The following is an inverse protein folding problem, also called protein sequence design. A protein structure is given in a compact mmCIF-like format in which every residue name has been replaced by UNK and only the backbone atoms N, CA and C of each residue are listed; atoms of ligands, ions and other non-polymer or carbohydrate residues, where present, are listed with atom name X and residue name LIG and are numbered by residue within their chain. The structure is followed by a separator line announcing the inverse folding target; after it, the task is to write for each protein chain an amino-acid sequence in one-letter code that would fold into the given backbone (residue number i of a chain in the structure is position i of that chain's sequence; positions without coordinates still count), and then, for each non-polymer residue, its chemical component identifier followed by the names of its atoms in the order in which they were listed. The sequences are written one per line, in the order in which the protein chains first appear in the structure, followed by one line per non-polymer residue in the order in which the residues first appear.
data_IF_359360774055
#
_entry.id   IF_359360774055
#
_cell.length_a   1.000
_cell.length_b   1.000
_cell.length_c   1.000
_cell.angle_alpha   90.00
_cell.angle_beta   90.00
_cell.angle_gamma   90.00
#
_symmetry.space_group_name_H-M   'P 1'
#
loop_
_entity.id
_entity.type
_entity.pdbx_description
1 polymer ?
#
# COMPACT_ATOMS: atom_id res chain seq x y z
N UNK A 1 27.28 39.01 -3.23
CA UNK A 1 27.23 37.97 -2.25
C UNK A 1 25.26 37.51 -2.63
N UNK A 2 25.70 36.69 -3.12
CA UNK A 2 24.63 35.63 -3.30
C UNK A 2 24.02 34.59 -2.47
N UNK A 3 23.48 35.75 -1.49
CA UNK A 3 22.62 34.22 -0.51
C UNK A 3 21.35 33.19 -0.72
N UNK A 4 22.28 32.00 -0.89
CA UNK A 4 21.55 30.91 -1.12
C UNK A 4 20.77 30.98 0.10
N UNK A 5 19.49 30.92 -0.33
CA UNK A 5 17.99 30.52 0.64
C UNK A 5 18.30 28.84 1.01
N UNK A 6 18.58 28.87 2.28
CA UNK A 6 18.79 27.19 2.84
C UNK A 6 17.15 26.75 2.24
N UNK A 7 17.44 25.51 1.52
CA UNK A 7 16.43 24.86 0.87
C UNK A 7 15.59 24.12 2.29
N UNK A 8 14.09 24.57 1.93
CA UNK A 8 13.31 24.24 3.16
C UNK A 8 13.35 22.57 3.20
N UNK A 9 13.41 22.05 4.13
CA UNK A 9 13.11 20.18 4.54
C UNK A 9 11.87 20.36 3.90
N UNK A 10 11.90 19.31 2.96
CA UNK A 10 10.48 18.50 2.20
C UNK A 10 9.83 18.28 3.19
N UNK A 11 8.39 18.64 3.58
CA UNK A 11 7.81 17.43 4.13
C UNK A 11 7.30 16.08 3.80
N UNK A 12 7.49 15.00 3.90
CA UNK A 12 6.99 13.58 3.51
C UNK A 12 5.74 13.44 3.47
N UNK A 13 5.18 12.70 2.26
CA UNK A 13 3.63 12.34 2.43
C UNK A 13 3.47 11.09 2.07
N UNK A 14 3.35 9.72 2.35
CA UNK A 14 2.95 8.61 2.14
C UNK A 14 1.42 8.29 2.05
N UNK A 15 0.50 8.14 0.54
CA UNK A 15 -0.43 8.26 0.42
C UNK A 15 -0.91 6.90 -0.47
N UNK A 16 -1.73 6.08 -0.02
CA UNK A 16 -2.51 4.55 -0.15
C UNK A 16 -3.89 4.59 -0.62
N UNK A 17 -4.66 3.25 -1.72
CA UNK A 17 -5.90 3.85 -1.36
C UNK A 17 -6.50 2.27 -2.08
N UNK A 18 -7.30 1.68 -1.82
CA UNK A 18 -7.88 0.63 -2.10
C UNK A 18 -9.17 0.54 -2.34
N UNK A 19 -9.84 -0.76 -2.96
CA UNK A 19 -11.09 -0.97 -3.07
C UNK A 19 -11.60 -2.63 -3.08
N UNK A 20 -11.60 -3.33 -2.54
CA UNK A 20 -12.25 -4.41 -2.48
C UNK A 20 -13.83 -4.90 -2.06
N UNK A 21 -14.61 -5.71 -3.20
CA UNK A 21 -14.25 -5.65 -4.44
C UNK A 21 -14.21 -4.46 -4.93
N UNK A 22 -13.07 -4.85 -6.50
CA UNK A 22 -13.18 -3.36 -7.62
C UNK A 22 -14.11 -3.76 -8.27
N UNK A 23 -14.99 -2.86 -9.10
CA UNK A 23 -15.73 -1.75 -7.82
C UNK A 23 -16.12 -2.46 -7.11
N UNK A 24 -16.53 -1.55 -5.99
CA UNK A 24 -17.25 -1.88 -4.46
C UNK A 24 -16.69 -0.53 -3.59
N UNK A 25 -16.43 -1.25 -2.32
CA UNK A 25 -16.19 -0.79 -1.12
C UNK A 25 -14.71 -0.10 -1.33
N UNK A 26 -14.34 1.11 -0.62
CA UNK A 26 -12.92 1.21 -0.53
C UNK A 26 -12.52 1.99 0.33
N UNK A 27 -11.11 2.72 0.82
CA UNK A 27 -10.52 3.71 1.37
C UNK A 27 -9.04 4.11 1.30
N UNK A 28 -8.53 5.03 1.59
CA UNK A 28 -7.56 5.51 1.69
C UNK A 28 -6.73 6.43 2.56
N UNK A 29 -5.85 6.43 2.88
CA UNK A 29 -5.00 6.33 4.02
C UNK A 29 -3.73 7.51 3.56
N UNK A 30 -3.41 8.28 4.48
CA UNK A 30 -2.36 9.19 4.05
C UNK A 30 -1.61 9.25 5.54
N UNK A 31 -0.43 9.52 5.36
CA UNK A 31 0.18 9.41 6.23
C UNK A 31 1.60 10.85 6.12
N UNK A 32 1.61 12.02 7.00
CA UNK A 32 2.31 13.07 6.81
C UNK A 32 4.05 12.77 7.80
N UNK A 33 4.49 13.14 7.56
CA UNK A 33 6.06 13.51 8.25
C UNK A 33 6.49 14.37 7.84
N UNK A 34 6.40 15.62 9.04
CA UNK A 34 7.08 16.72 8.76
C UNK A 34 8.16 17.47 10.12
N UNK A 35 8.24 18.52 10.01
CA UNK A 35 9.10 19.50 10.99
C UNK A 35 7.68 19.29 12.45
N UNK A 36 6.15 19.43 11.99
CA UNK A 36 5.53 19.75 13.37
C UNK A 36 5.11 18.04 14.04
N UNK A 37 5.76 17.20 13.30
CA UNK A 37 5.34 16.16 13.62
C UNK A 37 4.79 15.29 12.41
N UNK A 38 3.94 13.86 13.25
CA UNK A 38 3.05 13.12 12.14
C UNK A 38 1.52 13.42 12.32
N UNK A 39 1.35 13.05 10.93
CA UNK A 39 -0.25 13.06 10.48
C UNK A 39 -0.94 12.10 10.16
N UNK A 40 -1.91 11.80 10.30
CA UNK A 40 -2.86 10.48 9.44
C UNK A 40 -4.24 10.69 9.51
N UNK A 41 -4.05 10.66 8.58
CA UNK A 41 -5.75 10.94 7.89
C UNK A 41 -6.29 9.35 6.99
N UNK A 42 -7.66 9.12 7.10
CA UNK A 42 -8.15 8.20 6.48
C UNK A 42 -9.36 8.23 6.44
N UNK A 43 -10.10 7.58 5.41
CA UNK A 43 -11.42 7.85 4.54
C UNK A 43 -11.93 6.50 3.98
N UNK A 44 -13.44 6.63 3.19
CA UNK A 44 -13.43 5.84 2.32
C UNK A 44 -15.12 5.92 1.89
N UNK A 45 -15.24 5.38 0.59
CA UNK A 45 -16.49 5.41 -0.20
C UNK A 45 -16.79 3.67 -0.44
N UNK A 46 -18.58 3.82 0.00
CA UNK A 46 -19.27 2.21 -0.19
C UNK A 46 -19.16 1.98 -1.70
N UNK A 47 -18.98 2.58 -2.89
CA UNK A 47 -19.39 2.70 -4.13
C UNK A 47 -17.91 3.43 -5.10
N UNK A 48 -17.01 2.81 -5.10
CA UNK A 48 -15.78 3.29 -5.52
C UNK A 48 -14.82 2.87 -6.54
N UNK A 49 -13.66 2.84 -6.55
CA UNK A 49 -12.47 2.16 -7.30
C UNK A 49 -11.22 2.27 -6.77
N UNK A 50 -9.69 1.38 -7.34
CA UNK A 50 -8.79 1.79 -6.52
C UNK A 50 -8.17 2.47 -7.22
N UNK A 51 -8.07 2.78 -8.12
CA UNK A 51 -7.91 4.26 -9.10
C UNK A 51 -8.76 5.51 -8.18
N UNK A 52 -9.66 5.46 -8.31
CA UNK A 52 -10.40 6.62 -7.31
C UNK A 52 -9.51 7.06 -5.85
N UNK A 53 -9.21 5.55 -5.35
CA UNK A 53 -8.81 5.53 -3.62
C UNK A 53 -7.54 6.18 -4.08
N UNK A 54 -6.61 5.58 -4.58
CA UNK A 54 -5.51 5.93 -5.16
C UNK A 54 -5.51 7.51 -5.40
N UNK A 55 -5.87 7.86 -6.11
CA UNK A 55 -5.92 9.21 -6.22
C UNK A 55 -6.66 10.21 -5.30
N UNK A 56 -7.65 9.74 -4.49
CA UNK A 56 -8.33 10.78 -3.61
C UNK A 56 -7.21 10.78 -2.20
N UNK A 57 -6.29 9.81 -2.06
CA UNK A 57 -5.38 9.74 -0.94
C UNK A 57 -4.37 10.95 -0.72
N UNK A 58 -4.06 11.02 -2.50
CA UNK A 58 -3.08 11.75 -2.87
C UNK A 58 -3.49 13.34 -2.80
N UNK A 59 -4.77 13.40 -3.43
CA UNK A 59 -5.73 14.89 -3.17
C UNK A 59 -5.51 14.85 -1.91
N UNK A 60 -5.81 14.24 -1.11
CA UNK A 60 -6.10 14.75 0.57
C UNK A 60 -4.45 14.63 1.26
N UNK A 61 -3.69 14.10 0.75
CA UNK A 61 -2.43 14.87 0.86
C UNK A 61 -2.19 15.76 0.71
N UNK A 62 -2.25 16.31 -0.52
CA UNK A 62 -1.87 17.49 -1.27
C UNK A 62 -2.88 18.36 -0.41
N UNK A 63 -3.95 18.36 0.15
CA UNK A 63 -4.58 19.60 0.32
C UNK A 63 -4.43 19.60 1.89
N UNK A 64 -3.71 18.85 2.55
CA UNK A 64 -3.16 19.08 3.87
C UNK A 64 -2.12 19.98 3.90
N UNK A 65 -1.51 20.38 3.16
CA UNK A 65 -0.53 21.50 3.25
C UNK A 65 -0.87 23.19 2.27
N UNK A 66 -0.65 23.85 2.46
CA UNK A 66 -0.76 25.25 2.44
C UNK A 66 0.08 25.60 0.59
N UNK A 67 -0.70 26.38 -0.20
CA UNK A 67 0.26 26.63 -1.46
C UNK A 67 1.29 27.25 -1.28
N UNK A 68 2.33 26.55 -2.22
CA UNK A 68 4.06 26.82 -2.18
C UNK A 68 4.82 26.04 -0.99
N UNK A 69 4.40 25.15 -0.30
CA UNK A 69 4.79 23.70 0.25
C UNK A 69 5.29 22.54 -0.60
N UNK A 70 7.07 23.12 0.12
CA UNK A 70 7.88 21.96 -0.92
C UNK A 70 7.32 20.27 0.68
N UNK A 71 7.24 19.40 -0.76
CA UNK A 71 6.59 18.33 -0.16
C UNK A 71 7.11 17.25 -1.05
N UNK A 72 7.85 15.96 -0.66
CA UNK A 72 7.80 14.54 -1.06
C UNK A 72 6.89 13.32 -0.96
N UNK A 73 6.00 13.60 -2.40
CA UNK A 73 4.86 12.22 -1.72
C UNK A 73 5.23 11.28 -2.99
N UNK A 74 5.20 10.13 -1.75
CA UNK A 74 5.67 8.88 -2.08
C UNK A 74 4.68 7.90 -2.14
N UNK A 75 3.94 6.96 -2.95
CA UNK A 75 3.09 5.86 -3.78
C UNK A 75 3.55 5.01 -4.17
N UNK A 76 2.92 3.83 -3.95
CA UNK A 76 3.17 2.48 -5.11
C UNK A 76 2.22 2.66 -6.15
N UNK A 77 1.03 3.35 -6.22
CA UNK A 77 0.15 3.69 -7.28
C UNK A 77 0.97 4.37 -8.46
N UNK A 78 1.15 3.27 -9.71
CA UNK A 78 1.80 3.96 -11.04
C UNK A 78 0.56 4.15 -11.65
N UNK A 79 -0.67 4.45 -11.56
CA UNK A 79 -1.61 4.84 -11.88
C UNK A 79 -1.36 6.45 -11.57
N UNK A 80 -1.49 6.99 -10.25
CA UNK A 80 -1.00 8.40 -9.65
C UNK A 80 0.40 8.69 -10.50
N UNK A 81 1.30 8.54 -10.50
CA UNK A 81 2.65 8.31 -10.53
C UNK A 81 2.86 8.95 -12.00
N UNK A 82 2.59 8.07 -13.02
CA UNK A 82 2.55 8.54 -14.45
C UNK A 82 0.92 9.45 -14.73
N UNK A 83 0.06 9.46 -13.96
CA UNK A 83 -1.03 10.17 -14.44
C UNK A 83 -0.12 11.81 -14.06
N UNK A 84 0.96 11.87 -12.88
CA UNK A 84 0.84 13.64 -12.40
C UNK A 84 2.77 13.87 -13.54
N UNK A 85 3.33 12.86 -13.55
CA UNK A 85 4.47 12.72 -14.19
C UNK A 85 4.42 12.71 -15.85
N UNK A 86 3.58 11.93 -16.66
CA UNK A 86 3.45 11.73 -17.85
C UNK A 86 2.24 12.46 -18.60
N UNK A 87 1.17 11.52 -18.09
CA UNK A 87 0.07 12.07 -18.95
C UNK A 87 -0.71 13.39 -18.32
N UNK A 88 -1.05 13.91 -17.80
CA UNK A 88 -1.47 15.30 -17.55
C UNK A 88 -1.47 16.25 -18.40
N UNK A 89 0.02 16.16 -18.33
CA UNK A 89 0.56 17.33 -19.41
C UNK A 89 -0.41 17.34 -21.22
N UNK A 90 -0.28 16.19 -21.33
CA UNK A 90 -1.22 15.75 -22.65
C UNK A 90 -2.61 15.99 -22.18
N UNK A 91 -3.11 15.33 -21.29
CA UNK A 91 -4.70 15.87 -21.58
C UNK A 91 -5.40 17.15 -21.05
N UNK A 92 -4.54 17.88 -20.68
CA UNK A 92 -4.57 19.14 -20.32
C UNK A 92 -4.65 19.88 -21.69
N UNK A 93 -3.50 19.50 -22.48
CA UNK A 93 -3.20 20.13 -23.61
C UNK A 93 -4.80 20.10 -25.12
N UNK A 94 -5.46 19.06 -24.24
CA UNK A 94 -6.32 17.92 -25.09
C UNK A 94 -7.72 18.21 -24.58
N UNK A 95 -8.08 19.07 -23.75
CA UNK A 95 -9.13 19.42 -23.28
C UNK A 95 -9.74 18.27 -22.05
N UNK A 96 -9.20 17.90 -21.46
CA UNK A 96 -8.66 16.35 -20.67
C UNK A 96 -9.55 15.39 -21.52
N UNK A 97 -8.84 15.58 -22.96
CA UNK A 97 -9.74 14.13 -23.67
C UNK A 97 -8.62 13.11 -24.40
N UNK A 98 -9.50 11.91 -24.32
CA UNK A 98 -8.09 11.00 -24.83
C UNK A 98 -8.62 10.78 -26.59
N UNK A 99 -8.02 9.69 -26.98
CA UNK A 99 -8.61 9.49 -28.04
C UNK A 99 -10.24 8.62 -28.65
N UNK A 100 -10.39 8.00 -27.00
CA UNK A 100 -11.79 7.16 -27.05
C UNK A 100 -12.34 8.19 -26.29
N UNK A 101 -12.80 9.12 -25.41
CA UNK A 101 -13.56 9.92 -25.38
C UNK A 101 -12.78 10.88 -23.71
N UNK A 102 -13.77 11.31 -22.73
CA UNK A 102 -12.63 12.17 -21.59
C UNK A 102 -11.93 10.77 -21.14
N UNK A 103 -11.12 11.82 -19.92
CA UNK A 103 -9.77 10.94 -19.15
C UNK A 103 -11.24 10.43 -17.88
N UNK A 104 -10.68 8.92 -17.64
CA UNK A 104 -11.67 8.41 -16.63
C UNK A 104 -10.59 9.50 -15.56
N UNK A 105 -11.94 9.94 -14.17
CA UNK A 105 -11.67 9.79 -13.07
C UNK A 105 -11.40 11.89 -13.08
N UNK A 106 -12.02 12.33 -14.19
CA UNK A 106 -11.33 13.25 -15.08
C UNK A 106 -11.53 14.89 -13.99
N UNK A 107 -12.17 14.57 -12.73
CA UNK A 107 -12.31 15.53 -11.47
C UNK A 107 -11.43 15.23 -11.06
N UNK A 108 -11.33 14.03 -10.40
CA UNK A 108 -10.26 13.86 -9.32
C UNK A 108 -8.65 14.27 -10.22
N UNK A 109 -8.81 14.14 -11.26
CA UNK A 109 -7.58 14.17 -12.35
C UNK A 109 -7.38 15.58 -12.41
N UNK A 110 -8.05 16.73 -11.90
CA UNK A 110 -7.99 18.25 -12.39
C UNK A 110 -8.04 18.75 -10.87
N UNK A 111 -8.33 18.10 -10.03
CA UNK A 111 -8.30 18.37 -8.56
C UNK A 111 -7.17 18.44 -7.94
N UNK A 112 -6.27 17.06 -8.53
CA UNK A 112 -4.78 16.79 -8.36
C UNK A 112 -3.68 17.31 -8.89
N UNK A 113 -4.88 17.97 -10.27
CA UNK A 113 -3.38 18.88 -11.45
C UNK A 113 -3.27 19.90 -10.64
N UNK A 114 -4.79 20.72 -10.50
CA UNK A 114 -4.45 22.19 -9.60
C UNK A 114 -3.69 22.09 -8.05
N UNK A 115 -3.65 20.85 -7.16
CA UNK A 115 -2.94 21.17 -5.98
C UNK A 115 -1.86 20.65 -6.00
N UNK A 116 -1.42 19.93 -7.48
CA UNK A 116 -0.22 19.73 -7.43
C UNK A 116 1.04 21.00 -8.37
N UNK A 117 0.19 21.79 -8.76
CA UNK A 117 0.25 22.88 -9.38
C UNK A 117 0.80 24.37 -8.54
N UNK A 118 0.02 23.72 -7.04
CA UNK A 118 0.02 25.16 -6.23
C UNK A 118 1.46 24.93 -5.30
N UNK A 119 1.70 23.82 -5.82
CA UNK A 119 2.76 23.35 -4.51
C UNK A 119 4.48 22.80 -5.29
N UNK A 120 4.84 22.54 -4.83
CA UNK A 120 6.51 21.93 -5.02
C UNK A 120 7.19 20.87 -4.73
N UNK A 121 5.74 19.61 -5.59
CA UNK A 121 6.10 18.37 -4.94
C UNK A 121 7.10 17.16 -6.20
N UNK A 122 7.92 16.40 -5.46
CA UNK A 122 8.64 15.82 -5.80
C UNK A 122 8.15 14.24 -5.38
N UNK A 123 7.41 13.75 -6.71
CA UNK A 123 6.82 12.29 -6.64
C UNK A 123 8.09 11.82 -6.74
N UNK A 124 7.73 10.58 -6.11
CA UNK A 124 8.35 8.93 -5.47
C UNK A 124 7.73 8.10 -5.88
N UNK A 125 7.94 7.35 -6.65
CA UNK A 125 7.19 5.98 -6.59
C UNK A 125 7.81 4.65 -5.37
N UNK A 126 7.17 4.45 -4.71
CA UNK A 126 7.63 3.30 -3.71
C UNK A 126 7.28 1.83 -4.28
N UNK A 127 7.98 0.98 -3.98
CA UNK A 127 7.19 -0.35 -4.19
C UNK A 127 6.57 -0.42 -2.62
N UNK A 128 5.22 -1.19 -3.10
CA UNK A 128 4.32 -1.37 -1.97
C UNK A 128 4.70 -3.08 -1.01
N UNK A 129 3.83 -2.97 -0.07
CA UNK A 129 4.43 -4.43 0.79
C UNK A 129 6.01 -4.72 0.62
N UNK A 130 7.04 -4.11 0.69
CA UNK A 130 8.29 -4.37 1.15
C UNK A 130 8.72 -3.52 2.19
N UNK A 131 8.22 -3.35 3.43
CA UNK A 131 8.54 -2.97 4.56
C UNK A 131 9.26 -1.30 4.33
N UNK A 132 8.37 -0.73 3.57
CA UNK A 132 8.43 0.91 3.56
C UNK A 132 7.37 1.25 4.80
N UNK A 133 7.72 1.68 6.35
CA UNK A 133 6.86 1.79 7.25
C UNK A 133 5.55 2.61 6.71
N UNK A 134 6.17 4.22 5.93
CA UNK A 134 5.48 4.93 5.91
C UNK A 134 4.07 4.44 4.89
N UNK A 135 4.83 3.94 4.05
CA UNK A 135 3.28 2.73 3.14
C UNK A 135 2.44 1.92 3.54
N UNK A 136 3.25 1.40 4.33
CA UNK A 136 2.31 0.22 4.91
C UNK A 136 1.46 0.77 5.80
N UNK A 137 1.61 1.95 6.32
CA UNK A 137 0.88 2.80 7.49
C UNK A 137 0.02 3.70 6.74
N UNK A 138 0.14 4.09 5.56
CA UNK A 138 -1.00 4.50 4.36
C UNK A 138 -2.14 3.36 4.19
N UNK A 139 -1.27 1.84 4.00
CA UNK A 139 -2.38 0.89 3.31
C UNK A 139 -3.30 0.64 4.71
N UNK A 140 -2.82 0.26 5.58
CA UNK A 140 -3.75 -0.11 6.85
C UNK A 140 -4.54 0.97 7.26
N UNK A 141 -3.89 2.53 7.22
CA UNK A 141 -5.58 3.78 7.10
C UNK A 141 -6.09 3.49 5.73
N UNK A 142 -5.74 3.19 5.16
CA UNK A 142 -6.71 2.67 3.86
C UNK A 142 -7.86 1.74 4.12
N UNK A 143 -7.78 0.67 4.70
CA UNK A 143 -7.97 -0.38 5.47
C UNK A 143 -9.22 -0.06 6.25
N UNK A 144 -8.95 0.56 7.26
CA UNK A 144 -9.43 1.59 8.35
C UNK A 144 -10.68 2.07 7.81
N UNK A 145 -9.94 3.11 6.75
CA UNK A 145 -11.30 4.33 6.13
C UNK A 145 -12.23 3.38 5.35
N UNK A 146 -11.93 2.18 4.78
CA UNK A 146 -12.60 1.04 3.86
C UNK A 146 -14.24 0.71 5.18
N UNK A 147 -13.36 0.29 6.10
CA UNK A 147 -14.25 -0.18 7.59
C UNK A 147 -15.13 1.10 8.02
N UNK A 148 -14.63 2.41 8.02
CA UNK A 148 -15.80 3.34 8.28
C UNK A 148 -16.57 3.44 7.64
N UNK A 149 -16.34 3.71 5.71
CA UNK A 149 -17.48 3.34 5.30
C UNK A 149 -18.81 2.74 4.87
N UNK A 150 -18.29 1.18 5.57
CA UNK A 150 -19.06 0.51 5.86
C UNK A 150 -19.78 0.41 6.79
N UNK A 151 -19.56 1.09 8.03
CA UNK A 151 -20.17 1.30 9.42
C UNK A 151 -19.81 0.39 9.92
N UNK A 152 -18.56 -0.17 9.79
CA UNK A 152 -17.93 -1.33 10.78
C UNK A 152 -17.04 -0.48 11.78
N UNK A 153 -16.92 -1.42 13.38
CA UNK A 153 -15.78 -1.44 14.26
C UNK A 153 -14.57 -0.91 13.52
N UNK A 154 -14.27 -0.17 14.09
CA UNK A 154 -12.63 -0.27 13.98
C UNK A 154 -12.08 -1.14 14.62
N UNK A 155 -10.86 -2.13 13.73
CA UNK A 155 -10.28 -3.10 14.31
C UNK A 155 -9.35 -2.63 15.17
N UNK A 156 -9.46 -2.65 16.43
CA UNK A 156 -8.35 -2.25 17.41
C UNK A 156 -6.92 -2.56 17.23
N UNK A 157 -6.13 -1.52 16.64
CA UNK A 157 -4.79 -1.58 15.98
C UNK A 157 -4.09 -2.58 17.32
N UNK A 158 -3.44 -3.48 17.05
CA UNK A 158 -2.59 -4.34 18.13
C UNK A 158 -1.87 -3.08 18.23
N UNK A 159 -1.99 -3.08 19.93
CA UNK A 159 -1.01 -1.98 20.75
C UNK A 159 0.36 -2.39 20.49
N UNK A 160 1.31 -1.72 19.96
CA UNK A 160 2.98 -2.14 19.47
C UNK A 160 3.07 -2.31 21.21
N UNK A 161 4.27 -3.71 20.89
CA UNK A 161 4.46 -3.94 22.69
C UNK A 161 5.28 -2.71 23.42
N UNK A 162 4.73 -2.47 24.37
CA UNK A 162 5.44 -1.31 25.26
C UNK A 162 6.81 -1.55 25.05
N UNK A 163 7.71 -0.58 24.04
CA UNK A 163 8.89 -0.40 23.88
C UNK A 163 9.81 -0.42 25.26
N UNK A 164 9.99 -1.28 25.48
CA UNK A 164 11.27 -1.98 26.60
C UNK A 164 11.79 -0.83 26.35
N UNK A 165 12.20 -0.42 27.76
CA UNK A 165 13.25 0.47 28.08
C UNK A 165 15.01 -0.11 27.34
N UNK A 166 15.72 0.27 26.53
CA UNK A 166 16.70 -0.35 26.00
C UNK A 166 17.48 -0.53 27.20
N UNK A 167 17.69 -1.29 27.41
CA UNK A 167 18.65 -1.92 28.91
C UNK A 167 20.14 -1.94 28.37
N UNK A 168 20.98 -0.98 28.57
CA UNK A 168 22.13 -0.72 28.36
C UNK A 168 22.89 -1.56 28.67
N UNK A 169 23.22 -2.30 28.12
CA UNK A 169 24.07 -3.73 28.62
C UNK A 169 25.36 -3.37 29.36
N UNK A 170 26.23 -4.02 30.41
CA UNK A 170 26.75 -3.47 31.43
C UNK A 170 28.39 -3.53 30.26
N UNK A 171 29.14 -2.83 30.59
CA UNK A 171 30.33 -2.91 29.61
C UNK A 171 31.24 -4.24 29.53
N UNK A 172 31.14 -4.98 28.82
CA UNK A 172 32.30 -6.15 28.82
C UNK A 172 31.68 -7.34 28.24
N UNK A 173 30.64 -7.49 27.50
CA UNK A 173 29.92 -8.89 26.75
C UNK A 173 29.91 -8.13 25.00
N UNK A 174 30.70 -9.38 24.55
CA UNK A 174 30.59 -8.69 23.02
C UNK A 174 29.31 -9.78 22.60
N UNK A 175 29.01 -8.68 21.92
CA UNK A 175 27.26 -9.14 21.36
C UNK A 175 27.37 -9.70 19.93
N UNK A 176 26.69 -11.19 20.28
CA UNK A 176 27.02 -12.28 19.38
C UNK A 176 25.94 -11.48 17.60
N UNK A 177 26.47 -11.40 16.58
CA UNK A 177 25.84 -10.95 15.86
C UNK A 177 24.60 -11.70 15.32
N UNK A 178 23.50 -10.65 15.16
CA UNK A 178 22.43 -11.02 15.13
C UNK A 178 22.08 -12.23 13.80
N UNK A 179 21.49 -13.46 14.32
CA UNK A 179 21.53 -14.43 13.20
C UNK A 179 20.51 -13.65 11.77
N UNK A 180 21.00 -14.26 10.67
CA UNK A 180 20.59 -13.57 9.43
C UNK A 180 18.76 -13.72 9.24
N UNK A 181 18.36 -13.01 9.10
CA UNK A 181 17.15 -12.84 8.91
C UNK A 181 16.56 -13.92 7.42
N UNK A 182 15.50 -14.65 7.78
CA UNK A 182 15.07 -15.46 6.90
C UNK A 182 15.26 -15.53 5.45
N UNK A 183 15.59 -15.69 4.28
CA UNK A 183 15.96 -15.19 2.60
C UNK A 183 14.20 -15.73 2.83
N UNK A 184 13.68 -14.96 2.05
CA UNK A 184 12.17 -15.36 1.60
C UNK A 184 12.05 -15.36 0.06
N UNK A 185 11.34 -15.71 -0.99
CA UNK A 185 11.33 -16.26 -2.11
C UNK A 185 9.64 -16.41 -2.05
N UNK A 186 9.37 -14.81 -3.48
CA UNK A 186 8.23 -14.70 -3.83
C UNK A 186 7.59 -15.79 -5.32
N UNK A 187 6.88 -16.33 -5.04
CA UNK A 187 6.23 -16.94 -5.61
C UNK A 187 4.93 -16.11 -6.34
N UNK A 188 4.58 -16.31 -7.91
CA UNK A 188 3.28 -15.71 -8.25
C UNK A 188 2.12 -16.51 -8.43
N UNK A 189 1.46 -16.74 -8.02
CA UNK A 189 0.41 -17.98 -8.20
C UNK A 189 -0.38 -17.02 -8.85
N UNK A 190 -1.91 -17.97 -9.80
CA UNK A 190 -3.00 -17.08 -10.37
C UNK A 190 -3.86 -17.14 -9.66
N UNK A 191 -4.88 -15.90 -9.62
CA UNK A 191 -6.16 -15.30 -9.10
C UNK A 191 -6.94 -16.41 -8.49
N UNK A 192 -7.22 -17.29 -9.55
CA UNK A 192 -8.14 -18.74 -9.02
C UNK A 192 -7.26 -19.59 -7.39
N UNK A 193 -6.28 -19.80 -8.15
CA UNK A 193 -5.42 -20.54 -6.77
C UNK A 193 -5.03 -19.60 -5.60
N UNK A 194 -4.99 -18.35 -6.00
CA UNK A 194 -5.06 -17.27 -5.06
C UNK A 194 -6.35 -17.38 -3.87
N UNK A 195 -7.16 -17.74 -4.15
CA UNK A 195 -9.08 -17.77 -4.39
C UNK A 195 -8.86 -19.07 -3.19
N UNK A 196 -8.43 -20.58 -3.54
CA UNK A 196 -8.58 -21.17 -3.11
C UNK A 196 -7.96 -21.18 -2.25
N UNK A 197 -6.46 -20.98 -1.95
CA UNK A 197 -5.87 -20.90 -1.09
C UNK A 197 -6.37 -20.26 0.43
N UNK A 198 -7.12 -18.63 -0.21
CA UNK A 198 -7.43 -18.03 1.20
C UNK A 198 -8.49 -18.73 1.31
N UNK A 199 -9.34 -19.63 0.59
CA UNK A 199 -10.32 -20.24 1.57
C UNK A 199 -10.24 -21.53 2.01
N UNK A 200 -8.89 -22.54 1.94
CA UNK A 200 -8.49 -23.12 2.50
C UNK A 200 -7.75 -23.46 3.99
N UNK A 201 -7.10 -21.73 3.85
CA UNK A 201 -6.40 -21.35 4.95
C UNK A 201 -7.34 -21.03 6.03
N UNK A 202 -8.60 -20.21 5.55
CA UNK A 202 -9.61 -20.20 6.71
C UNK A 202 -10.49 -20.98 6.82
N UNK A 203 -10.63 -22.42 6.35
CA UNK A 203 -11.29 -23.60 7.13
C UNK A 203 -10.12 -24.26 8.13
N UNK A 204 -8.98 -24.00 7.57
CA UNK A 204 -7.86 -24.90 8.58
C UNK A 204 -7.22 -23.57 9.79
N UNK A 205 -7.64 -22.11 9.77
CA UNK A 205 -7.69 -21.55 11.48
C UNK A 205 -6.32 -21.05 10.69
N UNK A 206 -5.67 -20.45 9.30
CA UNK A 206 -4.62 -20.61 9.35
C UNK A 206 -4.21 -19.06 8.44
N UNK A 207 -3.06 -18.80 8.70
CA UNK A 207 -3.10 -17.05 7.43
C UNK A 207 -2.58 -17.76 5.73
N UNK A 208 -3.27 -17.54 4.82
CA UNK A 208 -2.82 -18.01 3.47
C UNK A 208 -1.26 -17.72 3.49
N UNK A 209 -0.63 -17.46 4.31
CA UNK A 209 1.02 -17.70 4.13
C UNK A 209 1.27 -18.86 4.47
N UNK A 210 0.74 -18.80 5.90
CA UNK A 210 1.14 -20.21 6.40
C UNK A 210 0.35 -21.37 6.00
N UNK A 211 -0.62 -21.57 5.53
CA UNK A 211 -0.97 -22.40 4.61
C UNK A 211 -0.08 -22.78 3.54
N UNK A 212 -0.14 -21.86 2.98
CA UNK A 212 0.98 -22.08 1.35
C UNK A 212 2.53 -22.74 2.33
N UNK A 213 2.66 -22.35 2.92
CA UNK A 213 4.28 -23.07 3.40
C UNK A 213 3.88 -24.34 4.32
N UNK A 214 2.62 -24.53 4.90
CA UNK A 214 2.40 -26.19 5.33
C UNK A 214 1.83 -26.97 4.01
N UNK A 215 1.69 -26.70 3.00
CA UNK A 215 1.40 -27.15 1.79
C UNK A 215 2.74 -27.33 1.22
N UNK A 216 3.47 -26.66 0.88
CA UNK A 216 4.58 -26.97 0.24
C UNK A 216 5.58 -28.32 1.06
N UNK A 217 5.76 -27.41 2.67
CA UNK A 217 6.43 -28.77 3.16
C UNK A 217 6.16 -30.46 3.31
N UNK A 218 4.59 -30.35 3.43
CA UNK A 218 4.05 -31.57 2.95
C UNK A 218 4.51 -31.81 1.45
N UNK A 219 4.36 -31.87 0.68
CA UNK A 219 4.57 -31.89 -0.92
C UNK A 219 6.07 -32.02 -0.88
N UNK A 220 7.12 -31.52 -0.36
CA UNK A 220 8.70 -32.03 -0.11
C UNK A 220 8.67 -33.38 0.11
N UNK A 221 7.55 -33.25 1.18
CA UNK A 221 8.37 -34.52 2.43
C UNK A 221 7.60 -35.75 1.24
N UNK A 222 6.51 -35.51 0.57
CA UNK A 222 6.08 -37.01 -0.33
C UNK A 222 6.46 -37.20 -1.67
N UNK A 223 7.99 -36.26 -1.99
CA UNK A 223 8.11 -36.37 -3.28
C UNK A 223 7.60 -36.45 -4.62
N UNK A 224 7.76 -36.33 -5.51
CA UNK A 224 7.58 -35.96 -6.87
C UNK A 224 6.31 -37.19 -7.21
N UNK A 225 6.88 -38.40 -6.86
CA UNK A 225 5.77 -40.00 -7.02
C UNK A 225 4.58 -39.83 -6.30
N UNK A 226 4.88 -39.25 -4.64
CA UNK A 226 3.66 -38.88 -3.54
C UNK A 226 2.74 -38.03 -4.23
N UNK A 227 3.24 -36.78 -4.77
CA UNK A 227 2.37 -35.73 -4.94
C UNK A 227 1.41 -36.56 -6.54
N UNK A 228 2.38 -36.84 -7.35
CA UNK A 228 1.57 -37.92 -8.26
C UNK A 228 0.23 -38.70 -7.74
N UNK A 229 0.76 -39.47 -7.01
CA UNK A 229 -0.42 -40.21 -6.49
C UNK A 229 -1.76 -39.61 -5.68
N UNK A 230 -1.61 -38.46 -4.99
CA UNK A 230 -2.71 -37.58 -4.65
C UNK A 230 -3.32 -36.96 -5.82
N UNK A 231 -3.15 -36.28 -6.86
CA UNK A 231 -3.07 -36.04 -7.84
C UNK A 231 -4.40 -37.05 -8.51
N UNK A 232 -3.53 -38.39 -8.80
CA UNK A 232 -4.22 -39.02 -9.43
C UNK A 232 -5.81 -40.07 -8.76
N UNK A 233 -5.30 -40.29 -7.62
CA UNK A 233 -6.25 -40.55 -6.91
C UNK A 233 -7.76 -39.73 -6.06
N UNK A 234 -7.63 -38.74 -6.80
CA UNK A 234 -8.86 -37.74 -6.80
C UNK A 234 -10.05 -38.09 -7.86
N UNK A 235 -9.54 -39.01 -8.64
CA UNK A 235 -10.63 -39.61 -9.53
C UNK A 235 -10.95 -40.62 -9.26
N UNK A 236 -10.86 -42.15 -7.90
CA UNK A 236 -12.27 -42.79 -8.03
C UNK A 236 -13.27 -42.24 -7.35
N UNK A 237 -13.91 -41.94 -8.35
CA UNK A 237 -15.71 -42.19 -8.14
C UNK A 237 -16.24 -43.48 -7.65
N UNK A 238 -17.54 -43.32 -7.30
CA UNK A 238 -18.05 -44.51 -6.60
C UNK A 238 -18.94 -44.82 -7.68
#
# INVERSE_FOLDING_TARGET
MTTTKPALARAVAYADGGCDPNPGPGGWGVVIEGAEGKVELCGGDRATTNNRMELTAAIKALSHFPAGSAIEMRCDSQYVIKSVTEWMRGWKAKGWRTSTGPVKNVELMQELDALNAARDVKWTWVRGHTGNVGNERADRLAAQGRRQALGLALASEPVPPPAVPAVVPPPGVAAEPPAPAPRTTQVAIDLGLGLDVSRGAKLAGLTPQAFVERAIRVALKLGPDGIARVLDGGSAKP
#
